data_IF_366956562712
#
_entry.id   IF_366956562712
#
_cell.length_a   1.000
_cell.length_b   1.000
_cell.length_c   1.000
_cell.angle_alpha   90.00
_cell.angle_beta   90.00
_cell.angle_gamma   90.00
#
_symmetry.space_group_name_H-M   'P 1'
#
loop_
_entity.id
_entity.type
_entity.pdbx_description
1 polymer ?
#
# COMPACT_ATOMS: atom_id res chain seq x y z
N UNK A 1 -45.99 10.65 -84.90
CA UNK A 1 -45.50 11.26 -84.57
C UNK A 1 -44.42 11.37 -82.87
N UNK A 2 -43.49 10.81 -82.63
CA UNK A 2 -43.23 10.66 -81.68
C UNK A 2 -41.52 11.82 -81.55
N UNK A 3 -42.04 12.25 -80.78
CA UNK A 3 -40.61 13.65 -80.57
C UNK A 3 -39.91 12.92 -79.43
N UNK A 4 -38.65 12.38 -79.73
CA UNK A 4 -37.81 11.90 -78.56
C UNK A 4 -36.66 13.45 -78.74
N UNK A 5 -36.54 13.76 -77.69
CA UNK A 5 -35.34 15.09 -77.90
C UNK A 5 -34.09 14.44 -76.97
N UNK A 6 -33.56 14.92 -77.26
CA UNK A 6 -32.00 14.72 -77.02
C UNK A 6 -31.12 14.62 -75.84
N UNK A 7 -31.30 13.54 -75.01
CA UNK A 7 -30.73 13.79 -73.62
C UNK A 7 -28.58 13.60 -73.67
N UNK A 8 -28.33 14.65 -74.47
CA UNK A 8 -27.16 15.21 -74.19
C UNK A 8 -26.85 15.84 -72.93
N UNK A 9 -26.27 15.18 -71.79
CA UNK A 9 -25.34 15.64 -71.03
C UNK A 9 -24.66 15.18 -69.41
N UNK A 10 -25.31 13.87 -69.58
CA UNK A 10 -25.09 12.89 -68.12
C UNK A 10 -23.68 12.52 -68.32
N UNK A 11 -22.71 13.13 -68.09
CA UNK A 11 -21.44 12.08 -67.51
C UNK A 11 -21.02 11.42 -66.66
N UNK A 12 -20.37 10.19 -66.88
CA UNK A 12 -20.02 9.06 -66.03
C UNK A 12 -20.38 9.28 -64.83
N UNK A 13 -21.60 8.51 -64.42
CA UNK A 13 -21.88 8.09 -62.70
C UNK A 13 -21.19 7.47 -62.33
N UNK A 14 -19.90 8.11 -61.73
CA UNK A 14 -18.70 7.68 -60.22
C UNK A 14 -19.86 7.83 -58.93
N UNK A 15 -19.65 6.10 -58.31
CA UNK A 15 -20.06 5.80 -57.41
C UNK A 15 -19.76 6.56 -55.71
N UNK A 16 -20.24 7.65 -55.62
CA UNK A 16 -20.02 8.34 -54.20
C UNK A 16 -20.24 7.98 -53.22
N UNK A 17 -19.74 7.32 -52.35
CA UNK A 17 -19.57 6.87 -50.88
C UNK A 17 -21.29 7.46 -50.07
N UNK A 18 -22.54 7.30 -49.40
CA UNK A 18 -23.46 7.91 -49.06
C UNK A 18 -22.14 8.20 -47.94
N UNK A 19 -22.58 9.63 -47.49
CA UNK A 19 -21.91 9.88 -46.11
C UNK A 19 -22.81 9.38 -44.74
N UNK A 20 -21.98 9.27 -43.86
CA UNK A 20 -22.05 8.37 -42.71
C UNK A 20 -22.74 8.89 -42.17
N UNK A 21 -24.30 8.78 -41.67
CA UNK A 21 -25.57 9.52 -41.07
C UNK A 21 -24.74 10.19 -39.75
N UNK A 22 -24.05 9.75 -38.97
CA UNK A 22 -23.52 10.13 -37.57
C UNK A 22 -22.50 10.74 -37.77
N UNK A 23 -21.66 11.13 -39.01
CA UNK A 23 -20.68 12.18 -39.68
C UNK A 23 -21.48 13.28 -39.91
N UNK A 24 -22.86 13.08 -40.80
CA UNK A 24 -23.48 14.15 -41.11
C UNK A 24 -24.07 14.89 -40.37
N UNK A 25 -24.49 14.42 -39.24
CA UNK A 25 -25.28 15.61 -37.86
C UNK A 25 -23.82 16.35 -37.10
N UNK A 26 -24.25 17.23 -37.39
CA UNK A 26 -22.88 18.06 -36.53
C UNK A 26 -23.06 17.92 -34.64
N UNK A 27 -24.97 18.23 -34.31
CA UNK A 27 -24.98 17.46 -33.37
C UNK A 27 -24.42 16.74 -32.13
N UNK A 28 -24.36 15.59 -33.50
CA UNK A 28 -24.24 14.36 -33.33
C UNK A 28 -22.45 14.20 -32.40
N UNK A 29 -22.05 14.83 -33.21
CA UNK A 29 -20.54 14.81 -33.53
C UNK A 29 -20.20 15.73 -31.88
N UNK A 30 -20.60 16.85 -31.63
CA UNK A 30 -20.11 17.80 -30.81
C UNK A 30 -20.75 16.89 -29.12
N UNK A 31 -22.07 16.36 -29.38
CA UNK A 31 -22.39 15.18 -28.23
C UNK A 31 -21.49 14.46 -28.11
N UNK A 32 -20.53 13.50 -28.66
CA UNK A 32 -19.73 12.96 -29.36
C UNK A 32 -18.44 13.28 -28.16
N UNK A 33 -17.70 14.34 -29.29
CA UNK A 33 -16.63 15.27 -28.14
C UNK A 33 -16.77 15.49 -27.04
N UNK A 34 -17.93 15.80 -26.65
CA UNK A 34 -18.44 16.39 -25.27
C UNK A 34 -18.43 14.79 -24.25
N UNK A 35 -18.88 13.86 -24.81
CA UNK A 35 -18.73 12.81 -24.00
C UNK A 35 -17.34 12.20 -23.71
N UNK A 36 -16.62 12.23 -24.54
CA UNK A 36 -15.24 11.78 -24.53
C UNK A 36 -14.36 13.23 -24.12
N UNK A 37 -14.80 14.17 -23.86
CA UNK A 37 -13.58 14.97 -23.05
C UNK A 37 -14.55 15.06 -21.38
N UNK A 38 -15.95 14.98 -21.29
CA UNK A 38 -16.31 14.58 -19.91
C UNK A 38 -15.45 13.25 -19.24
N UNK A 39 -15.50 12.13 -20.24
CA UNK A 39 -14.66 11.03 -19.50
C UNK A 39 -13.25 11.01 -19.16
N UNK A 40 -12.58 12.00 -20.12
CA UNK A 40 -11.28 12.18 -20.25
C UNK A 40 -10.69 12.78 -19.18
N UNK A 41 -11.54 14.30 -18.83
CA UNK A 41 -11.38 14.46 -17.56
C UNK A 41 -12.04 14.38 -16.29
N UNK A 42 -12.45 13.00 -15.98
CA UNK A 42 -12.84 12.58 -15.03
C UNK A 42 -14.52 12.50 -14.71
N UNK A 43 -15.22 13.85 -15.31
CA UNK A 43 -16.24 14.23 -15.00
C UNK A 43 -17.40 12.95 -15.41
N UNK A 44 -17.51 12.27 -15.55
CA UNK A 44 -18.05 10.94 -16.38
C UNK A 44 -18.60 10.65 -14.99
N UNK A 45 -20.34 10.27 -14.78
CA UNK A 45 -21.12 9.75 -13.49
C UNK A 45 -20.45 8.05 -13.18
N UNK A 46 -19.32 7.79 -13.53
CA UNK A 46 -18.90 6.71 -13.61
C UNK A 46 -17.21 6.28 -13.34
N UNK A 47 -16.81 7.69 -12.32
CA UNK A 47 -15.69 6.82 -11.81
C UNK A 47 -15.86 5.78 -10.91
N UNK A 48 -14.88 4.95 -11.27
CA UNK A 48 -15.71 3.48 -10.83
C UNK A 48 -15.40 3.40 -9.13
N UNK A 49 -16.30 3.63 -8.60
CA UNK A 49 -15.95 3.96 -7.35
C UNK A 49 -15.28 2.94 -6.56
N UNK A 50 -15.67 1.28 -7.03
CA UNK A 50 -15.31 0.33 -6.21
C UNK A 50 -14.00 -0.09 -6.94
N UNK A 51 -13.29 0.21 -8.29
CA UNK A 51 -12.32 0.67 -8.68
C UNK A 51 -11.08 0.76 -7.54
N UNK A 52 -11.47 2.23 -7.53
CA UNK A 52 -10.58 3.07 -7.19
C UNK A 52 -10.43 2.55 -5.97
N UNK A 53 -11.59 2.39 -4.78
CA UNK A 53 -11.56 1.41 -3.65
C UNK A 53 -10.42 0.55 -3.87
N UNK A 54 -10.71 -0.31 -4.35
CA UNK A 54 -10.13 -1.42 -4.92
C UNK A 54 -8.18 -1.05 -5.09
N UNK A 55 -7.85 -0.27 -5.78
CA UNK A 55 -7.01 -0.03 -6.34
C UNK A 55 -6.05 0.64 -4.76
N UNK A 56 -6.90 1.90 -3.97
CA UNK A 56 -6.09 2.11 -2.62
C UNK A 56 -5.82 1.18 -1.87
N UNK A 57 -7.18 0.18 -1.73
CA UNK A 57 -6.70 -0.93 -0.87
C UNK A 57 -5.56 -1.84 -1.23
N UNK A 58 -5.30 -2.18 -2.73
CA UNK A 58 -4.16 -3.04 -2.94
C UNK A 58 -2.56 -2.21 -2.84
N UNK A 59 -2.58 -1.02 -3.17
CA UNK A 59 -1.99 0.36 -2.45
C UNK A 59 -1.38 0.00 -1.54
N UNK A 60 -2.40 0.55 -0.43
CA UNK A 60 -2.13 0.26 1.44
C UNK A 60 -1.43 -0.99 1.59
N UNK A 61 -2.36 -2.27 1.17
CA UNK A 61 -1.70 -3.64 1.38
C UNK A 61 -0.39 -3.79 1.00
N UNK A 62 0.23 -3.26 -0.65
CA UNK A 62 1.59 -3.45 -0.96
C UNK A 62 2.47 -2.80 -0.30
N UNK A 63 2.22 -1.29 0.42
CA UNK A 63 2.75 -0.77 1.47
C UNK A 63 3.20 -1.49 2.65
N UNK A 64 2.31 -1.98 3.05
CA UNK A 64 2.23 -2.82 4.13
C UNK A 64 2.91 -3.68 4.72
N UNK A 65 2.92 -4.49 3.09
CA UNK A 65 3.81 -5.85 3.03
C UNK A 65 5.30 -5.87 2.85
N UNK A 66 5.24 -4.51 2.07
CA UNK A 66 6.71 -3.96 1.91
C UNK A 66 7.43 -3.74 3.10
N UNK A 67 6.33 -2.89 3.95
CA UNK A 67 7.02 -2.13 5.47
C UNK A 67 7.10 -3.64 6.52
N UNK A 68 6.10 -4.38 6.61
CA UNK A 68 6.25 -5.33 7.35
C UNK A 68 6.92 -6.46 6.95
N UNK A 69 8.41 -7.03 7.60
CA UNK A 69 9.29 -8.41 7.41
C UNK A 69 9.56 -8.54 6.41
N UNK A 70 9.09 -8.27 5.05
CA UNK A 70 9.56 -8.62 3.75
C UNK A 70 10.20 -6.86 3.24
N UNK A 71 10.20 -5.75 3.77
CA UNK A 71 10.67 -4.83 2.87
C UNK A 71 12.05 -4.33 3.89
N UNK A 72 12.15 -5.27 4.85
CA UNK A 72 13.60 -5.08 5.51
C UNK A 72 14.92 -5.27 4.67
N UNK A 73 15.90 -4.25 4.36
CA UNK A 73 16.74 -5.31 3.48
C UNK A 73 18.03 -5.75 4.53
N UNK A 74 18.67 -7.03 3.88
CA UNK A 74 19.22 -7.79 4.45
C UNK A 74 20.15 -7.00 5.30
N UNK A 75 20.76 -5.55 5.10
CA UNK A 75 21.36 -4.80 6.37
C UNK A 75 20.82 -4.59 7.03
N UNK A 76 19.31 -3.90 6.52
CA UNK A 76 18.94 -3.72 8.18
C UNK A 76 18.37 -4.62 9.12
N UNK A 77 17.99 -6.11 8.66
CA UNK A 77 18.28 -7.16 9.64
C UNK A 77 19.09 -6.86 10.30
N UNK A 78 20.64 -7.17 9.79
CA UNK A 78 22.02 -7.46 10.43
C UNK A 78 22.20 -6.37 11.51
N UNK A 79 21.85 -5.27 10.97
CA UNK A 79 22.24 -3.67 12.07
C UNK A 79 20.55 -3.65 13.08
N UNK A 80 19.23 -4.53 12.94
CA UNK A 80 18.76 -4.66 13.99
C UNK A 80 19.43 -5.93 15.01
N UNK A 81 19.95 -6.79 14.41
CA UNK A 81 20.71 -7.33 15.16
C UNK A 81 22.03 -7.03 16.05
N UNK A 82 22.51 -5.99 15.31
CA UNK A 82 23.81 -5.80 15.89
C UNK A 82 23.52 -4.64 16.73
N UNK A 83 22.45 -4.09 17.09
CA UNK A 83 21.79 -3.14 18.15
C UNK A 83 21.22 -3.70 18.73
N UNK A 84 20.31 -4.68 18.87
CA UNK A 84 20.05 -5.25 20.07
C UNK A 84 21.58 -6.26 20.69
N UNK A 85 22.68 -7.07 19.97
CA UNK A 85 23.55 -6.94 20.81
C UNK A 85 24.01 -5.90 21.41
N UNK A 86 24.21 -4.85 21.21
CA UNK A 86 24.95 -3.73 21.78
C UNK A 86 24.02 -3.41 23.16
N UNK A 87 22.78 -3.24 22.66
CA UNK A 87 21.75 -2.51 24.20
C UNK A 87 21.75 -4.25 24.87
N UNK A 88 22.24 -5.48 24.85
CA UNK A 88 22.07 -6.46 25.73
C UNK A 88 23.75 -6.11 26.50
N UNK A 89 24.62 -6.18 25.77
CA UNK A 89 26.13 -5.55 26.50
C UNK A 89 26.16 -4.74 27.59
N UNK A 90 25.22 -3.48 26.83
CA UNK A 90 24.80 -2.67 27.67
C UNK A 90 24.21 -2.24 28.94
N UNK A 91 23.55 -3.37 28.60
CA UNK A 91 22.55 -4.06 29.95
C UNK A 91 23.68 -4.40 31.25
N UNK A 92 24.10 -5.77 30.41
CA UNK A 92 25.06 -6.41 30.97
C UNK A 92 25.87 -5.49 31.92
N UNK A 93 26.49 -4.28 31.28
CA UNK A 93 27.74 -3.62 31.56
C UNK A 93 26.70 -2.56 33.04
N UNK A 94 25.85 -2.31 32.52
CA UNK A 94 25.26 -1.44 33.69
C UNK A 94 24.94 -2.20 35.02
N UNK A 95 23.91 -3.44 34.78
CA UNK A 95 23.99 -4.13 35.87
C UNK A 95 25.25 -4.64 36.75
N UNK A 96 26.29 -4.95 35.46
CA UNK A 96 27.71 -5.36 36.77
C UNK A 96 27.93 -3.47 37.21
N UNK A 97 28.23 -2.81 36.79
CA UNK A 97 28.16 -0.97 37.34
C UNK A 97 27.24 -1.47 38.87
N UNK A 98 26.32 -1.86 38.83
CA UNK A 98 25.03 -2.07 40.04
C UNK A 98 25.82 -2.77 41.23
N UNK A 99 26.46 -3.55 40.54
CA UNK A 99 26.39 -4.99 41.45
C UNK A 99 27.83 -4.53 42.07
N UNK A 100 28.75 -4.03 41.32
CA UNK A 100 30.32 -3.72 41.75
C UNK A 100 29.78 -1.97 43.15
N UNK A 101 29.05 -2.11 42.56
CA UNK A 101 28.32 -0.33 43.65
C UNK A 101 27.41 -1.18 45.21
N UNK A 102 27.34 -2.17 44.93
CA UNK A 102 26.44 -2.37 46.00
C UNK A 102 27.09 -3.24 47.12
N UNK A 103 27.21 -2.75 47.89
CA UNK A 103 28.44 -2.96 49.35
C UNK A 103 28.24 -4.70 49.30
N UNK A 104 29.35 -5.18 49.81
CA UNK A 104 29.27 -6.77 49.80
C UNK A 104 28.55 -7.61 51.31
N UNK A 105 28.42 -6.12 52.36
CA UNK A 105 27.51 -6.44 53.68
C UNK A 105 26.27 -6.62 52.94
N UNK A 106 25.65 -6.06 52.24
CA UNK A 106 24.45 -5.96 51.65
C UNK A 106 23.91 -7.44 50.79
N UNK A 107 24.92 -8.00 50.03
CA UNK A 107 24.85 -9.10 49.36
C UNK A 107 24.94 -10.31 50.10
N UNK A 108 25.69 -10.28 51.06
CA UNK A 108 25.56 -11.43 52.13
C UNK A 108 24.48 -11.66 52.93
N UNK A 109 24.12 -10.62 53.71
CA UNK A 109 22.62 -10.29 54.60
C UNK A 109 21.16 -10.57 53.55
N UNK A 110 21.53 -10.10 51.92
CA UNK A 110 20.57 -10.90 51.22
C UNK A 110 20.48 -12.19 50.81
N UNK A 111 21.52 -12.95 50.91
CA UNK A 111 21.96 -14.23 50.48
C UNK A 111 21.23 -15.36 51.85
N UNK A 112 21.81 -14.77 53.62
CA UNK A 112 21.19 -15.27 54.39
C UNK A 112 19.75 -15.15 54.97
N UNK A 113 18.87 -14.47 53.64
CA UNK A 113 17.78 -13.98 53.77
C UNK A 113 17.23 -15.38 52.89
N UNK A 114 17.91 -15.71 52.01
CA UNK A 114 17.34 -16.80 51.07
C UNK A 114 17.63 -17.79 51.24
N UNK A 115 18.84 -18.07 52.39
CA UNK A 115 19.20 -19.46 52.65
C UNK A 115 18.54 -19.61 53.74
N UNK A 116 18.26 -18.65 54.97
CA UNK A 116 17.55 -18.71 56.15
C UNK A 116 16.87 -20.09 56.24
N UNK A 117 16.91 -20.30 57.71
CA UNK A 117 16.12 -21.69 57.92
C UNK A 117 14.77 -21.86 57.69
N UNK A 118 14.58 -22.96 56.52
CA UNK A 118 13.16 -23.25 56.67
C UNK A 118 12.38 -23.73 57.86
N UNK A 119 11.80 -22.93 59.15
CA UNK A 119 11.34 -23.30 60.21
C UNK A 119 10.73 -24.19 60.59
N UNK A 120 11.27 -25.34 60.64
CA UNK A 120 10.70 -26.87 61.17
C UNK A 120 9.46 -26.47 62.69
N UNK A 121 8.46 -26.84 62.46
CA UNK A 121 6.97 -26.62 62.95
C UNK A 121 7.42 -27.68 64.61
N UNK A 122 7.65 -26.95 65.91
CA UNK A 122 7.60 -27.44 66.83
C UNK A 122 8.22 -28.55 67.53
N UNK A 123 8.70 -28.68 68.76
CA UNK A 123 8.58 -29.44 70.05
C UNK A 123 8.68 -29.16 71.26
N UNK A 124 7.67 -29.00 72.07
CA UNK A 124 7.92 -28.29 73.53
C UNK A 124 9.17 -29.33 74.38
N UNK A 125 9.38 -28.54 75.18
CA UNK A 125 9.83 -28.91 76.92
C UNK A 125 9.93 -27.86 77.57
#
# INVERSE_FOLDING_TARGET
VGAAGPISSLGPITPTKPANPIKASRTHQELHKELLMAHRKGLGVSSKPELQLVLERRQRERTQREAGEQGRTPLELELLRRQQRQQEVERQRENEREDTQVPELVKVRQNLRKTGPKEPPGTQA
#
